data_IF_432809154983
#
_entry.id   IF_432809154983
#
_cell.length_a   1.000
_cell.length_b   1.000
_cell.length_c   1.000
_cell.angle_alpha   90.00
_cell.angle_beta   90.00
_cell.angle_gamma   90.00
#
_symmetry.space_group_name_H-M   'P 1'
#
loop_
_entity.id
_entity.type
_entity.pdbx_description
1 polymer ?
#
# COMPACT_ATOMS: atom_id res chain seq x y z
N UNK A 1 13.42 -9.61 7.68
CA UNK A 1 14.02 -8.92 6.31
C UNK A 1 13.16 -8.74 5.14
N UNK A 2 12.70 -7.67 4.82
CA UNK A 2 11.57 -7.60 3.90
C UNK A 2 12.03 -8.16 2.55
N UNK A 3 11.16 -8.95 2.03
CA UNK A 3 11.40 -9.28 0.57
C UNK A 3 10.86 -8.32 -0.39
N UNK A 4 11.59 -8.18 -1.43
CA UNK A 4 11.56 -7.33 -2.47
C UNK A 4 11.16 -7.99 -4.08
N UNK A 5 10.06 -7.58 -5.09
CA UNK A 5 10.18 -8.30 -5.99
C UNK A 5 10.63 -7.97 -6.80
N UNK A 6 11.22 -9.03 -7.69
CA UNK A 6 12.39 -9.19 -8.57
C UNK A 6 12.30 -8.38 -10.21
N UNK A 7 10.90 -8.64 -10.54
CA UNK A 7 10.25 -7.98 -11.51
C UNK A 7 9.51 -7.02 -11.50
N UNK A 8 9.28 -6.00 -12.43
CA UNK A 8 8.31 -4.92 -12.95
C UNK A 8 7.12 -5.63 -12.61
N UNK A 9 6.33 -6.45 -13.29
CA UNK A 9 5.20 -6.83 -13.35
C UNK A 9 5.24 -7.78 -11.94
N UNK A 10 6.13 -8.18 -11.08
CA UNK A 10 6.04 -8.82 -9.77
C UNK A 10 5.39 -7.37 -9.04
N UNK A 11 6.04 -6.28 -9.25
CA UNK A 11 5.88 -5.21 -8.10
C UNK A 11 4.45 -4.32 -8.87
N UNK A 12 3.83 -4.58 -9.94
CA UNK A 12 2.67 -3.74 -10.03
C UNK A 12 1.73 -4.89 -9.56
N UNK A 13 1.91 -6.53 -9.32
CA UNK A 13 1.25 -7.11 -8.26
C UNK A 13 1.22 -6.77 -7.09
N UNK A 14 2.05 -6.43 -6.68
CA UNK A 14 2.02 -6.34 -5.16
C UNK A 14 0.97 -5.40 -4.97
N UNK A 15 1.22 -4.36 -5.82
CA UNK A 15 0.14 -2.58 -5.82
C UNK A 15 -1.20 -3.17 -5.97
N UNK A 16 -1.32 -4.18 -6.65
CA UNK A 16 -2.50 -4.15 -7.27
C UNK A 16 -3.62 -5.32 -5.85
N UNK A 17 -2.26 -5.92 -5.73
CA UNK A 17 -3.14 -7.02 -3.98
C UNK A 17 -3.30 -5.97 -3.34
N UNK A 18 -2.11 -4.92 -2.49
CA UNK A 18 -2.60 -3.76 -2.11
C UNK A 18 -3.93 -2.88 -2.21
N UNK A 19 -4.05 -2.47 -3.03
CA UNK A 19 -5.41 -1.81 -3.63
C UNK A 19 -6.66 -3.00 -3.34
N UNK A 20 -7.02 -4.25 -3.61
CA UNK A 20 -7.73 -4.78 -3.50
C UNK A 20 -7.93 -5.09 -2.26
N UNK A 21 -6.77 -5.31 -1.37
CA UNK A 21 -6.63 -5.36 0.44
C UNK A 21 -7.39 -4.19 0.93
N UNK A 22 -7.28 -3.23 -0.06
CA UNK A 22 -7.85 -1.85 0.67
C UNK A 22 -9.06 -1.39 0.45
N UNK A 23 -9.58 -2.14 -0.54
CA UNK A 23 -11.19 -2.19 -1.05
C UNK A 23 -11.91 -2.92 0.17
N UNK A 24 -11.43 -3.93 0.69
CA UNK A 24 -11.77 -5.23 1.44
C UNK A 24 -11.65 -4.34 2.91
N UNK A 25 -11.36 -3.84 3.50
CA UNK A 25 -10.85 -3.54 4.46
C UNK A 25 -11.92 -2.23 4.64
N UNK A 26 -11.72 -1.44 3.95
CA UNK A 26 -13.10 -0.27 3.46
C UNK A 26 -14.47 -0.63 3.35
N UNK A 27 -14.83 -1.76 2.76
CA UNK A 27 -16.10 -2.94 3.04
C UNK A 27 -16.14 -2.82 4.54
N UNK A 28 -15.21 -4.13 5.48
CA UNK A 28 -15.88 -4.34 6.39
C UNK A 28 -15.52 -3.24 7.45
N UNK A 29 -15.19 -2.14 7.09
CA UNK A 29 -15.57 -1.02 8.26
C UNK A 29 -16.70 0.11 7.77
N UNK A 30 -17.06 -0.15 6.71
CA UNK A 30 -17.98 1.01 6.41
C UNK A 30 -19.18 -0.76 7.46
N UNK A 31 -19.17 -1.73 6.81
CA UNK A 31 -20.18 -2.52 7.50
C UNK A 31 -20.38 -2.64 8.76
N UNK A 32 -19.34 -2.08 9.57
CA UNK A 32 -19.20 -2.52 11.24
C UNK A 32 -18.53 -0.71 11.60
N UNK A 33 -19.58 0.24 11.29
CA UNK A 33 -19.32 1.59 11.77
C UNK A 33 -18.73 2.03 13.07
N UNK A 34 -19.40 1.42 13.89
CA UNK A 34 -19.68 1.74 15.49
C UNK A 34 -18.69 1.02 16.20
N UNK A 35 -17.61 0.08 15.57
CA UNK A 35 -16.53 -0.13 15.95
C UNK A 35 -15.24 0.32 15.85
N UNK A 36 -15.65 0.73 14.08
CA UNK A 36 -14.19 1.35 13.44
C UNK A 36 -14.42 2.78 12.85
N UNK A 37 -15.20 3.56 13.34
CA UNK A 37 -15.61 4.57 12.76
C UNK A 37 -14.42 5.55 12.69
N UNK A 38 -12.73 5.74 13.33
CA UNK A 38 -11.92 5.84 13.05
C UNK A 38 -11.12 5.61 12.06
N UNK A 39 -11.26 4.67 11.34
CA UNK A 39 -10.41 4.13 10.44
C UNK A 39 -11.09 4.92 8.94
N UNK A 40 -11.78 5.05 8.86
CA UNK A 40 -11.73 5.66 7.09
C UNK A 40 -11.34 6.64 7.25
N UNK A 41 -10.76 7.59 8.14
CA UNK A 41 -9.71 8.99 7.70
C UNK A 41 -8.65 7.79 7.14
N UNK A 42 -7.96 7.30 7.37
CA UNK A 42 -6.65 6.41 6.99
C UNK A 42 -6.34 6.05 5.89
N UNK A 43 -8.03 5.32 5.69
CA UNK A 43 -8.07 4.48 4.80
C UNK A 43 -8.60 5.05 3.50
N UNK A 44 -9.19 6.82 3.48
CA UNK A 44 -9.26 7.48 2.37
C UNK A 44 -7.47 7.50 1.62
N UNK A 45 -7.11 8.15 2.79
CA UNK A 45 -5.29 8.45 2.36
C UNK A 45 -4.75 7.41 1.55
N UNK A 46 -4.88 6.12 2.28
CA UNK A 46 -4.15 5.29 1.84
C UNK A 46 -4.61 4.34 0.79
N UNK A 47 -5.78 4.52 0.63
CA UNK A 47 -6.44 3.74 -1.17
C UNK A 47 -6.30 5.01 -2.12
N UNK A 48 -6.04 6.36 -1.71
CA UNK A 48 -5.37 7.66 -2.51
C UNK A 48 -4.39 7.47 -3.01
N UNK A 49 -3.35 6.67 -2.19
CA UNK A 49 -2.07 6.90 -2.57
C UNK A 49 -1.50 5.43 -3.12
N UNK A 50 -2.40 4.54 -2.98
CA UNK A 50 -2.52 3.37 -3.58
C UNK A 50 -2.86 3.16 -4.54
N UNK A 51 -3.85 3.89 -5.33
CA UNK A 51 -4.60 3.94 -6.64
C UNK A 51 -3.43 5.04 -7.44
N UNK A 52 -3.06 6.26 -7.14
CA UNK A 52 -1.99 6.81 -7.28
C UNK A 52 -1.07 6.44 -7.63
N UNK A 53 -0.15 5.01 -6.79
CA UNK A 53 0.95 4.40 -7.22
C UNK A 53 0.55 3.16 -9.03
N UNK A 54 -0.78 3.34 -8.24
CA UNK A 54 -1.13 2.02 -9.71
C UNK A 54 -1.14 2.83 -11.17
N UNK A 55 -2.43 4.18 -11.25
CA UNK A 55 -2.14 4.97 -11.98
C UNK A 55 -0.87 5.31 -12.54
N UNK A 56 0.22 5.56 -11.69
CA UNK A 56 1.90 5.94 -12.58
C UNK A 56 2.20 4.56 -13.03
N UNK A 57 1.93 3.38 -12.19
CA UNK A 57 2.21 2.53 -13.03
C UNK A 57 1.92 2.17 -14.44
N UNK A 58 0.75 2.03 -14.66
CA UNK A 58 -0.34 1.63 -15.32
C UNK A 58 0.27 2.75 -16.81
N UNK A 59 0.34 4.44 -16.26
CA UNK A 59 0.56 5.24 -17.66
C UNK A 59 2.08 5.31 -17.57
N UNK A 60 3.03 4.40 -16.98
CA UNK A 60 4.28 4.59 -17.52
C UNK A 60 5.35 6.00 -16.57
N UNK A 61 4.68 6.29 -16.09
CA UNK A 61 5.06 7.41 -15.41
C UNK A 61 5.90 7.08 -13.74
N UNK A 62 5.43 6.16 -13.19
CA UNK A 62 6.17 5.81 -12.10
C UNK A 62 7.21 5.99 -11.77
N UNK A 63 8.49 6.37 -10.87
CA UNK A 63 9.70 6.36 -10.92
C UNK A 63 10.19 5.92 -9.61
N UNK A 64 10.83 4.82 -9.12
CA UNK A 64 11.52 4.80 -7.97
C UNK A 64 12.09 5.91 -7.39
N UNK A 65 11.91 6.13 -6.04
CA UNK A 65 12.75 7.22 -5.16
C UNK A 65 12.97 6.63 -3.85
N UNK A 66 14.09 7.28 -3.41
CA UNK A 66 14.98 7.00 -2.09
C UNK A 66 14.20 7.30 -1.09
N UNK A 67 12.96 8.14 -0.66
CA UNK A 67 11.62 8.27 -0.09
C UNK A 67 10.85 7.70 0.50
N UNK A 68 10.06 7.49 1.54
CA UNK A 68 8.82 6.79 1.83
C UNK A 68 7.61 7.29 1.42
N UNK A 69 6.83 6.52 0.50
CA UNK A 69 5.67 6.74 -0.04
C UNK A 69 4.64 7.49 0.91
N UNK A 70 3.67 8.33 0.46
CA UNK A 70 3.61 9.43 1.06
C UNK A 70 2.43 8.87 2.59
N UNK A 71 1.58 7.75 2.07
CA UNK A 71 0.89 6.91 2.84
C UNK A 71 1.46 5.85 4.04
N UNK A 72 2.52 6.23 3.77
CA UNK A 72 3.66 5.20 5.12
C UNK A 72 3.72 5.94 6.35
N UNK A 73 3.54 7.21 6.53
CA UNK A 73 2.94 7.88 7.48
C UNK A 73 2.02 7.82 8.31
N UNK A 74 0.94 7.09 7.25
CA UNK A 74 -0.35 7.00 7.73
C UNK A 74 -0.48 5.18 8.38
N UNK A 75 0.43 4.62 7.95
CA UNK A 75 0.18 3.17 8.11
C UNK A 75 0.73 2.73 9.45
N UNK A 76 2.34 3.42 9.47
CA UNK A 76 3.16 2.85 10.45
C UNK A 76 2.24 3.72 11.85
N UNK A 77 1.59 4.03 12.47
CA UNK A 77 0.59 4.49 13.28
C UNK A 77 -0.35 3.76 13.41
N UNK A 78 -0.83 2.23 12.75
CA UNK A 78 -1.61 2.02 12.75
C UNK A 78 -1.53 0.13 13.04
N UNK A 79 -2.17 -0.20 14.22
CA UNK A 79 -1.81 -1.83 14.60
C UNK A 79 -2.28 -2.85 13.32
N UNK A 80 -1.31 -3.66 13.81
CA UNK A 80 -1.53 -4.64 13.06
C UNK A 80 -2.46 -5.73 12.65
N UNK A 81 -3.62 -5.89 13.97
CA UNK A 81 -4.84 -5.95 13.69
C UNK A 81 -6.37 -5.17 13.27
N UNK A 82 -5.14 -3.66 13.05
CA UNK A 82 -6.71 -2.40 12.55
C UNK A 82 -5.71 -2.78 11.03
N UNK A 83 -4.71 -3.13 10.56
CA UNK A 83 -3.72 -3.29 8.99
C UNK A 83 -3.84 -3.81 8.77
N UNK A 84 -3.91 -5.60 9.13
CA UNK A 84 -3.56 -6.68 8.92
C UNK A 84 -2.78 -7.09 7.61
N UNK A 85 -2.68 -6.24 6.57
CA UNK A 85 -2.02 -6.00 5.37
C UNK A 85 -0.74 -5.38 5.55
N UNK A 86 0.03 -4.58 6.48
CA UNK A 86 0.78 -3.69 6.64
C UNK A 86 2.31 -4.26 6.56
N UNK A 87 2.31 -5.23 6.05
CA UNK A 87 3.73 -6.14 6.01
C UNK A 87 3.71 -6.03 4.25
N UNK A 88 2.62 -6.18 3.48
CA UNK A 88 2.72 -5.55 1.64
C UNK A 88 2.86 -4.65 1.89
N UNK A 89 2.61 -3.36 2.22
CA UNK A 89 2.52 -2.10 2.33
C UNK A 89 4.33 -1.64 2.41
N UNK A 90 4.33 -2.61 3.53
CA UNK A 90 6.27 -2.40 3.50
C UNK A 90 6.87 -3.10 2.79
N UNK A 91 6.80 -3.60 2.10
CA UNK A 91 6.87 -4.64 0.63
C UNK A 91 6.99 -3.48 -0.38
N UNK A 92 5.92 -2.85 -0.60
CA UNK A 92 5.94 -2.17 -1.55
C UNK A 92 6.27 -1.02 -1.48
N UNK A 93 6.54 -0.13 -0.41
CA UNK A 93 7.45 0.85 0.10
C UNK A 93 9.49 0.86 -0.21
N UNK A 94 9.73 -0.48 0.17
CA UNK A 94 11.27 -0.91 0.51
C UNK A 94 11.12 -1.27 -1.34
N UNK A 95 10.72 -1.60 -1.93
CA UNK A 95 10.98 -1.68 -3.28
C UNK A 95 10.83 -0.37 -3.94
N UNK A 96 9.61 0.47 -3.99
CA UNK A 96 9.75 2.28 -4.09
C UNK A 96 11.44 2.69 -3.65
N UNK A 97 11.71 2.49 -2.41
CA UNK A 97 13.07 2.84 -2.44
C UNK A 97 14.32 2.23 -2.63
N UNK A 98 14.55 0.84 -2.73
CA UNK A 98 15.72 0.30 -3.17
C UNK A 98 15.68 -0.13 -4.66
N UNK A 99 14.35 -0.22 -4.99
CA UNK A 99 14.10 -0.66 -6.67
C UNK A 99 14.34 -2.31 -6.25
N UNK A 100 13.98 -2.87 -7.19
CA UNK A 100 13.63 -4.30 -7.64
C UNK A 100 14.80 -4.67 -7.38
N UNK A 101 14.98 -6.47 -6.67
CA UNK A 101 15.48 -7.08 -5.86
C UNK A 101 16.21 -8.02 -7.10
N UNK A 102 16.74 -7.30 -7.48
CA UNK A 102 17.62 -8.22 -8.77
C UNK A 102 19.42 -7.80 -8.42
N UNK A 103 19.94 -9.55 -9.24
CA UNK A 103 21.14 -8.95 -9.13
C UNK A 103 22.00 -8.47 -10.01
#
# INVERSE_FOLDING_TARGET
MIKRPKTPEAYVELVRQALFEVEELRYAVEFDMDSMGGALDFLDELETGVRGLWSAMESGTYQFDDSDLPFMKVIERQSDRMLPFKYLLRQINATHRQGLDVE
#
